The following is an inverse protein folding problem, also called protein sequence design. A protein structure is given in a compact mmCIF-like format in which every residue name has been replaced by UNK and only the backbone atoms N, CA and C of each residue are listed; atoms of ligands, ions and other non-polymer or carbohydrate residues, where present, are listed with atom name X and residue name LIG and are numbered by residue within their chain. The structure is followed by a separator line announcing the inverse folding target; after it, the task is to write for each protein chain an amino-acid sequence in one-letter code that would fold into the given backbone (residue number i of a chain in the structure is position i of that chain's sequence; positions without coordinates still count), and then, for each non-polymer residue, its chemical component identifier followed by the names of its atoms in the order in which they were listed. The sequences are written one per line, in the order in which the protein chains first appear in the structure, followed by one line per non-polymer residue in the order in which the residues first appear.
data_IF_919961567992
#
_entry.id   IF_919961567992
#
_cell.length_a   1.000
_cell.length_b   1.000
_cell.length_c   1.000
_cell.angle_alpha   90.00
_cell.angle_beta   90.00
_cell.angle_gamma   90.00
#
_symmetry.space_group_name_H-M   'P 1'
#
loop_
_entity.id
_entity.type
_entity.pdbx_description
1 polymer ?
#
# COMPACT_ATOMS: atom_id res chain seq x y z
N UNK A 1 38.71 23.74 -53.02
CA UNK A 1 37.12 23.79 -52.50
C UNK A 1 37.54 22.08 -51.28
N UNK A 2 37.67 22.96 -50.19
CA UNK A 2 38.31 21.99 -49.18
C UNK A 2 36.56 21.53 -48.57
N UNK A 3 36.87 20.29 -48.42
CA UNK A 3 35.40 19.91 -47.05
C UNK A 3 35.72 19.73 -45.71
N UNK A 4 35.51 20.59 -44.96
CA UNK A 4 35.23 20.35 -43.69
C UNK A 4 34.39 19.36 -43.45
N UNK A 5 34.39 18.78 -42.71
CA UNK A 5 33.82 17.58 -41.77
C UNK A 5 33.42 18.17 -40.28
N UNK A 6 32.74 18.36 -39.82
CA UNK A 6 32.51 18.75 -38.29
C UNK A 6 31.78 17.89 -37.38
N UNK A 7 32.22 16.62 -36.92
CA UNK A 7 31.40 15.77 -36.09
C UNK A 7 31.60 16.40 -34.93
N UNK A 8 30.26 16.79 -34.31
CA UNK A 8 30.27 17.16 -33.41
C UNK A 8 29.75 15.97 -32.03
N UNK A 9 30.69 15.58 -31.23
CA UNK A 9 30.74 14.36 -30.51
C UNK A 9 29.63 14.54 -29.27
N UNK A 10 28.47 13.56 -29.00
CA UNK A 10 27.88 13.45 -27.99
C UNK A 10 27.99 13.10 -27.66
N UNK A 11 28.08 13.81 -25.73
CA UNK A 11 28.49 13.44 -24.79
C UNK A 11 27.23 12.67 -23.78
N UNK A 12 26.55 11.90 -23.83
CA UNK A 12 25.80 10.93 -23.20
C UNK A 12 26.55 10.64 -21.83
N UNK A 13 26.38 11.42 -20.93
CA UNK A 13 26.05 11.74 -19.31
C UNK A 13 25.41 10.57 -19.32
N UNK A 14 25.22 9.05 -19.24
CA UNK A 14 24.88 8.21 -18.64
C UNK A 14 25.09 8.47 -16.74
N UNK A 15 24.57 9.06 -16.02
CA UNK A 15 24.77 9.21 -14.46
C UNK A 15 23.72 7.83 -14.39
N UNK A 16 24.11 7.01 -14.05
CA UNK A 16 23.39 5.98 -13.65
C UNK A 16 23.94 5.86 -12.30
N UNK A 17 22.77 6.46 -11.27
CA UNK A 17 22.62 6.49 -9.87
C UNK A 17 22.55 5.26 -9.74
N UNK A 18 23.32 4.12 -9.35
CA UNK A 18 23.35 2.97 -8.53
C UNK A 18 22.56 3.08 -7.43
N UNK A 19 20.49 3.37 -7.40
CA UNK A 19 20.18 2.86 -6.49
C UNK A 19 19.42 1.69 -6.38
N UNK A 20 20.37 0.58 -5.78
CA UNK A 20 19.70 -0.76 -5.57
C UNK A 20 18.34 -0.59 -4.36
N UNK A 21 17.21 0.05 -4.29
CA UNK A 21 16.71 0.96 -3.91
C UNK A 21 15.66 -0.44 -3.86
N UNK A 22 15.85 -1.23 -2.35
CA UNK A 22 14.67 -2.00 -2.08
C UNK A 22 13.52 -0.83 -2.52
N UNK A 23 11.83 -0.66 -3.15
CA UNK A 23 11.32 -0.10 -3.59
C UNK A 23 10.80 0.86 -2.89
N UNK A 24 10.35 1.86 -2.40
CA UNK A 24 9.79 2.45 -1.78
C UNK A 24 8.65 2.34 -1.89
N UNK A 25 8.28 1.57 -0.30
CA UNK A 25 6.94 1.29 -0.04
C UNK A 25 5.71 1.98 0.10
N UNK A 26 4.63 1.82 -1.22
CA UNK A 26 3.71 2.78 -1.64
C UNK A 26 2.31 1.58 -0.91
N UNK A 27 1.45 2.31 -0.74
CA UNK A 27 -0.13 2.46 -1.11
C UNK A 27 -0.99 3.40 -1.87
N UNK A 28 -1.38 3.01 -3.19
CA UNK A 28 -2.07 4.00 -3.61
C UNK A 28 -3.85 3.48 -3.61
N UNK A 29 -5.21 4.39 -3.04
CA UNK A 29 -5.91 4.14 -2.89
C UNK A 29 -6.99 4.50 -4.09
N UNK A 30 -7.41 4.40 -4.84
CA UNK A 30 -8.43 4.46 -5.84
C UNK A 30 -10.11 4.63 -5.85
N UNK A 31 -11.20 4.98 -6.75
CA UNK A 31 -12.42 4.87 -6.25
C UNK A 31 -12.41 3.32 -6.47
N UNK A 32 -12.53 2.69 -6.92
CA UNK A 32 -12.57 1.09 -7.02
C UNK A 32 -11.74 -0.01 -6.71
N UNK A 33 -10.45 0.18 -6.11
CA UNK A 33 -9.54 -0.57 -5.74
C UNK A 33 -7.93 0.33 -4.62
N UNK A 34 -7.11 -0.66 -4.56
CA UNK A 34 -6.41 -0.14 -3.23
C UNK A 34 -5.30 -1.08 -3.94
N UNK A 35 -3.90 -0.55 -4.11
CA UNK A 35 -2.33 -0.88 -4.97
C UNK A 35 -1.23 -1.07 -3.46
N UNK A 36 -1.01 -2.08 -3.88
CA UNK A 36 0.44 -2.02 -2.92
C UNK A 36 1.89 -2.39 -4.03
N UNK A 37 2.47 -1.51 -4.35
CA UNK A 37 3.87 -1.73 -4.64
C UNK A 37 5.59 -1.16 -3.41
N UNK A 38 6.62 -2.05 -3.71
CA UNK A 38 7.36 -1.91 -2.38
C UNK A 38 8.33 -3.16 -2.25
N UNK A 39 8.95 -3.10 -1.49
CA UNK A 39 9.46 -4.45 -0.52
C UNK A 39 8.04 -5.22 0.05
N UNK A 40 7.93 -6.68 -0.09
CA UNK A 40 7.24 -7.33 0.67
C UNK A 40 7.84 -8.21 1.65
N UNK A 41 8.82 -8.30 1.83
CA UNK A 41 9.91 -8.60 2.99
C UNK A 41 10.76 -8.06 3.58
N UNK A 42 10.26 -6.90 4.14
CA UNK A 42 10.82 -6.22 5.22
C UNK A 42 11.55 -6.87 6.57
N UNK A 43 12.17 -6.24 6.83
CA UNK A 43 13.10 -6.39 7.94
C UNK A 43 12.02 -5.81 9.45
N UNK A 44 12.09 -6.70 10.37
CA UNK A 44 11.31 -6.43 12.13
C UNK A 44 12.10 -5.07 11.87
N UNK A 45 11.02 -4.14 12.98
CA UNK A 45 11.07 -2.73 13.19
C UNK A 45 11.09 -2.01 12.60
N UNK A 46 11.41 -0.43 12.42
CA UNK A 46 10.71 0.46 12.03
C UNK A 46 10.96 0.59 10.64
N UNK A 47 9.83 0.88 10.04
CA UNK A 47 9.73 1.65 8.57
C UNK A 47 8.55 2.28 8.05
N UNK A 48 8.58 3.06 7.27
CA UNK A 48 7.43 4.00 6.58
C UNK A 48 6.83 3.50 5.36
N UNK A 49 5.38 3.19 5.14
CA UNK A 49 4.59 3.01 3.83
C UNK A 49 4.04 4.65 3.54
N UNK A 50 4.68 4.87 2.31
CA UNK A 50 4.12 6.17 1.53
C UNK A 50 2.93 5.24 1.54
N UNK A 51 1.77 6.69 1.27
CA UNK A 51 0.14 6.39 1.33
C UNK A 51 -0.28 7.51 -0.17
N UNK A 52 -1.10 7.19 -0.76
CA UNK A 52 -1.49 8.16 -1.57
C UNK A 52 -3.25 7.54 -1.84
N UNK A 53 -4.24 8.86 -1.49
CA UNK A 53 -5.34 8.88 -1.43
C UNK A 53 -5.90 9.75 -3.28
N UNK A 54 -5.64 8.48 -4.01
CA UNK A 54 -6.28 9.18 -5.48
C UNK A 54 -8.19 9.03 -5.64
N UNK A 55 -8.44 8.57 -4.56
CA UNK A 55 -10.05 8.38 -4.67
C UNK A 55 -10.45 9.84 -4.44
N UNK A 56 -12.21 10.21 -4.78
CA UNK A 56 -12.86 10.81 -4.43
C UNK A 56 -12.99 11.05 -3.14
N UNK A 57 -12.69 10.29 -2.28
CA UNK A 57 -13.44 10.02 -0.83
C UNK A 57 -12.53 10.54 0.22
N UNK A 58 -12.85 10.65 1.89
CA UNK A 58 -11.86 10.37 2.67
C UNK A 58 -10.99 8.81 2.51
N UNK A 59 -10.09 8.41 2.69
CA UNK A 59 -9.22 7.38 2.24
C UNK A 59 -8.42 7.37 3.68
N UNK A 60 -8.49 6.19 3.99
CA UNK A 60 -7.33 5.15 5.05
C UNK A 60 -6.89 4.54 4.69
N UNK A 61 -5.40 4.22 5.50
CA UNK A 61 -4.22 2.99 5.21
C UNK A 61 -4.42 2.51 6.68
N UNK A 62 -4.40 0.93 6.34
CA UNK A 62 -4.01 0.26 7.55
C UNK A 62 -2.74 -0.77 7.23
N UNK A 63 -2.03 -1.18 8.17
CA UNK A 63 -1.43 -2.22 8.27
C UNK A 63 -1.68 -3.11 9.53
N UNK A 64 -2.50 -4.30 9.33
CA UNK A 64 -2.83 -4.92 10.45
C UNK A 64 -1.80 -6.30 10.15
N UNK A 65 -1.40 -7.02 11.66
CA UNK A 65 -1.24 -8.09 11.84
C UNK A 65 -1.94 -9.21 11.26
N UNK A 66 -1.82 -10.27 11.09
CA UNK A 66 -2.58 -11.50 10.03
C UNK A 66 -2.63 -12.66 11.45
N UNK A 67 -3.20 -13.16 12.08
CA UNK A 67 -3.26 -14.19 12.85
C UNK A 67 -2.44 -15.89 12.38
N UNK A 68 -1.55 -16.36 13.48
CA UNK A 68 -1.09 -17.53 12.87
C UNK A 68 -2.19 -18.70 12.16
N UNK A 69 -2.18 -18.94 11.01
CA UNK A 69 -2.90 -20.24 11.00
C UNK A 69 -4.59 -19.01 9.66
N UNK A 70 -4.27 -18.21 9.68
CA UNK A 70 -4.96 -17.15 8.70
C UNK A 70 -4.41 -17.09 7.66
N UNK A 71 -5.10 -16.27 6.43
CA UNK A 71 -3.82 -15.91 5.37
C UNK A 71 -4.79 -15.26 4.71
N UNK A 72 -4.40 -14.26 3.92
CA UNK A 72 -4.70 -12.99 2.77
C UNK A 72 -5.94 -13.21 2.17
N UNK A 73 -5.92 -14.72 1.56
CA UNK A 73 -7.43 -15.10 0.86
C UNK A 73 -8.46 -15.41 1.91
N UNK A 74 -8.42 -15.12 3.50
CA UNK A 74 -9.20 -15.41 4.31
C UNK A 74 -9.43 -13.74 4.61
N UNK A 75 -8.73 -12.92 4.27
CA UNK A 75 -8.82 -11.41 4.76
C UNK A 75 -9.79 -10.98 3.17
N UNK A 76 -9.44 -10.97 2.74
CA UNK A 76 -9.83 -10.73 0.83
C UNK A 76 -11.28 -11.57 0.89
N UNK A 77 -11.86 -12.99 1.20
CA UNK A 77 -12.91 -13.54 1.41
C UNK A 77 -13.60 -12.22 2.58
N UNK A 78 -13.46 -12.29 3.49
CA UNK A 78 -14.05 -11.02 4.51
C UNK A 78 -13.89 -9.62 3.98
N UNK A 79 -12.93 -9.13 3.33
CA UNK A 79 -13.39 -7.64 2.80
C UNK A 79 -14.93 -7.82 1.65
N UNK A 80 -14.38 -8.96 0.87
CA UNK A 80 -15.20 -9.41 -0.55
C UNK A 80 -17.13 -9.25 0.57
N UNK A 81 -17.27 -9.97 1.25
CA UNK A 81 -18.35 -10.09 2.08
C UNK A 81 -18.75 -8.70 2.85
N UNK A 82 -17.78 -7.88 3.51
CA UNK A 82 -17.82 -6.80 3.95
C UNK A 82 -17.91 -5.73 2.84
N UNK A 83 -17.90 -5.31 1.79
CA UNK A 83 -17.96 -5.11 0.71
C UNK A 83 -19.17 -5.06 -0.08
N UNK A 84 -19.85 -6.42 0.08
CA UNK A 84 -21.12 -6.97 -0.10
C UNK A 84 -22.30 -6.21 0.50
N UNK A 85 -22.01 -6.10 2.15
CA UNK A 85 -22.75 -5.57 2.99
C UNK A 85 -23.27 -4.41 3.04
N UNK A 86 -22.14 -3.54 2.51
CA UNK A 86 -22.26 -1.77 2.38
C UNK A 86 -22.62 -1.70 1.10
N UNK A 87 -22.71 -2.39 -0.49
CA UNK A 87 -23.11 -2.21 -1.09
C UNK A 87 -24.89 -2.31 -1.02
N UNK A 88 -25.48 -3.19 -0.18
CA UNK A 88 -26.95 -3.60 0.82
C UNK A 88 -27.30 -2.80 1.59
N UNK A 89 -26.61 -1.66 1.98
CA UNK A 89 -26.61 -1.03 3.22
C UNK A 89 -26.88 -1.81 4.76
N UNK A 90 -26.29 -2.71 4.84
CA UNK A 90 -26.78 -3.48 6.03
C UNK A 90 -25.52 -3.37 7.23
N UNK A 91 -25.68 -3.50 8.03
CA UNK A 91 -24.95 -3.33 9.48
C UNK A 91 -23.41 -4.63 8.99
N UNK A 92 -22.20 -3.27 9.12
CA UNK A 92 -20.80 -3.32 8.94
C UNK A 92 -20.88 -4.76 9.97
N UNK A 93 -19.81 -5.71 9.68
CA UNK A 93 -19.40 -7.08 10.48
C UNK A 93 -18.23 -6.54 11.33
N UNK A 94 -17.15 -5.21 11.55
CA UNK A 94 -16.52 -4.97 12.00
C UNK A 94 -14.88 -5.38 11.80
N UNK A 95 -13.90 -5.47 13.05
CA UNK A 95 -12.75 -6.45 12.04
C UNK A 95 -12.84 -7.81 12.32
N UNK A 96 -12.34 -8.45 11.79
CA UNK A 96 -12.38 -10.25 12.13
C UNK A 96 -11.45 -10.40 12.99
N UNK A 97 -11.35 -11.50 13.57
CA UNK A 97 -10.72 -12.07 15.12
C UNK A 97 -9.40 -12.27 14.69
N UNK A 98 -9.19 -12.66 13.68
CA UNK A 98 -7.87 -12.90 13.17
C UNK A 98 -7.02 -12.02 12.42
N UNK A 99 -7.47 -10.87 12.26
CA UNK A 99 -6.99 -9.47 12.23
C UNK A 99 -6.88 -8.47 13.23
N UNK A 100 -5.56 -8.20 13.37
CA UNK A 100 -5.13 -6.96 14.63
C UNK A 100 -4.50 -5.81 13.60
N UNK A 101 -5.28 -4.67 13.81
CA UNK A 101 -4.64 -3.46 13.07
C UNK A 101 -4.08 -2.63 14.24
N UNK A 102 -2.41 -2.73 13.18
CA UNK A 102 -1.50 -2.21 14.21
C UNK A 102 -1.14 -0.56 14.02
N UNK A 103 -1.24 -0.38 12.51
CA UNK A 103 -1.06 1.41 12.87
C UNK A 103 -2.51 1.97 11.48
N UNK A 104 -2.75 3.06 11.97
CA UNK A 104 -4.22 3.31 10.28
C UNK A 104 -3.59 5.23 10.78
N UNK A 105 -3.71 5.57 8.92
CA UNK A 105 -3.60 6.95 9.15
C UNK A 105 -4.39 7.49 7.77
N UNK A 106 -4.80 8.21 7.91
CA UNK A 106 -6.31 9.27 6.91
C UNK A 106 -5.32 10.23 5.57
N UNK A 107 -5.95 10.31 4.34
CA UNK A 107 -5.27 10.68 3.57
C UNK A 107 -6.71 11.54 2.75
N UNK A 108 -6.83 13.14 2.98
CA UNK A 108 -7.48 13.66 2.53
C UNK A 108 -7.95 13.09 0.66
N UNK A 109 -9.25 13.63 0.45
CA UNK A 109 -8.74 13.46 -1.72
C UNK A 109 -7.84 14.12 -2.21
N UNK A 110 -6.81 13.54 -2.93
CA UNK A 110 -5.51 13.81 -3.66
C UNK A 110 -4.38 14.27 -2.88
N UNK A 111 -4.75 13.53 -1.46
CA UNK A 111 -3.06 14.07 -0.75
C UNK A 111 -2.49 12.44 -0.43
N UNK A 112 -1.44 12.77 -0.06
CA UNK A 112 -0.20 11.46 0.31
C UNK A 112 -0.05 12.08 1.92
N UNK A 113 0.23 10.98 2.82
CA UNK A 113 0.64 10.77 3.78
C UNK A 113 1.92 10.10 4.13
N UNK A 114 1.80 9.72 5.27
CA UNK A 114 3.04 8.87 6.15
C UNK A 114 2.49 7.72 6.65
N UNK A 115 2.25 6.21 6.53
CA UNK A 115 1.88 5.23 7.41
C UNK A 115 3.18 4.36 8.30
N UNK A 116 3.81 5.31 9.07
CA UNK A 116 4.66 4.73 10.31
C UNK A 116 4.55 3.28 10.86
N UNK A 117 5.66 2.20 10.55
CA UNK A 117 4.78 0.96 11.44
C UNK A 117 6.39 0.37 11.97
N UNK A 118 6.09 0.18 13.11
CA UNK A 118 7.04 -0.37 14.29
C UNK A 118 6.40 -1.99 14.46
N UNK A 119 7.15 -3.22 13.86
CA UNK A 119 6.62 -4.14 14.16
C UNK A 119 7.30 -5.55 14.05
N UNK A 120 6.64 -6.37 14.42
CA UNK A 120 7.90 -7.91 14.72
C UNK A 120 7.67 -8.53 14.01
N UNK A 121 8.08 -9.47 13.49
CA UNK A 121 8.11 -11.08 13.04
C UNK A 121 6.86 -11.05 12.76
N UNK A 122 6.44 -11.38 11.16
CA UNK A 122 5.13 -12.18 10.95
C UNK A 122 4.61 -11.68 9.98
N UNK A 123 3.41 -12.04 9.72
CA UNK A 123 2.42 -12.22 8.37
C UNK A 123 1.44 -10.18 8.82
N UNK A 124 1.49 -9.63 7.94
CA UNK A 124 0.93 -8.48 7.81
C UNK A 124 0.00 -7.39 6.58
N UNK A 125 -1.26 -8.09 6.41
CA UNK A 125 -2.29 -6.83 5.34
C UNK A 125 -2.10 -5.61 5.67
N UNK A 126 -1.81 -5.29 4.05
CA UNK A 126 -1.97 -3.86 3.98
C UNK A 126 -3.55 -3.52 3.58
N UNK A 127 -4.29 -2.63 3.91
CA UNK A 127 -5.41 -2.50 3.62
C UNK A 127 -5.81 -0.91 3.36
N UNK A 128 -7.00 -0.46 2.60
CA UNK A 128 -7.48 0.81 2.46
C UNK A 128 -8.93 0.85 2.09
N UNK A 129 -9.39 1.92 2.57
CA UNK A 129 -11.04 2.56 3.18
C UNK A 129 -10.83 3.51 2.77
N UNK A 130 -12.60 3.64 1.86
CA UNK A 130 -12.84 4.79 2.07
C UNK A 130 -13.89 5.15 3.52
N UNK A 131 -13.08 5.84 3.77
CA UNK A 131 -14.11 6.53 5.42
C UNK A 131 -13.17 7.34 5.97
N UNK A 132 -14.16 8.20 6.64
CA UNK A 132 -15.50 8.22 6.73
C UNK A 132 -16.66 8.57 6.07
N UNK A 133 -17.90 7.85 6.20
CA UNK A 133 -18.25 6.91 6.81
C UNK A 133 -17.71 5.33 5.44
N UNK A 134 -17.54 4.50 6.16
CA UNK A 134 -16.90 3.09 5.66
C UNK A 134 -17.93 3.17 4.32
N UNK A 135 -17.14 2.96 3.32
CA UNK A 135 -18.06 3.05 1.71
C UNK A 135 -17.43 1.76 0.72
N UNK A 136 -16.23 1.48 1.16
CA UNK A 136 -15.45 0.17 0.79
C UNK A 136 -14.60 -0.07 1.39
N UNK A 137 -13.57 -1.36 1.31
CA UNK A 137 -12.40 -1.83 2.07
C UNK A 137 -11.96 -2.70 0.76
N UNK A 138 -10.83 -2.63 1.18
CA UNK A 138 -9.37 -3.24 -0.03
C UNK A 138 -8.79 -4.14 0.76
N UNK A 139 -8.38 -4.98 0.05
CA UNK A 139 -6.83 -5.34 0.84
C UNK A 139 -5.74 -4.93 -0.55
N UNK A 140 -4.43 -4.53 -0.16
CA UNK A 140 -3.67 -4.35 -0.88
C UNK A 140 -3.15 -5.12 -1.56
N UNK A 141 -2.38 -6.23 -0.59
CA UNK A 141 -1.65 -7.01 -0.68
C UNK A 141 -1.08 -7.63 0.93
N UNK A 142 0.18 -8.21 0.97
CA UNK A 142 0.62 -8.90 2.48
C UNK A 142 2.04 -8.39 2.02
N UNK A 143 2.32 -8.60 3.57
CA UNK A 143 4.41 -8.08 3.98
C UNK A 143 4.36 -9.53 5.12
N UNK A 144 5.52 -9.72 4.04
CA UNK A 144 6.06 -10.83 4.94
C UNK A 144 7.26 -10.56 5.82
N UNK A 145 7.45 -9.98 7.17
CA UNK A 145 8.19 -9.61 8.01
C UNK A 145 9.21 -10.76 8.69
N UNK A 146 10.12 -10.33 7.79
CA UNK A 146 11.39 -11.35 8.69
C UNK A 146 12.14 -10.50 10.28
N UNK A 147 12.81 -11.57 10.48
CA UNK A 147 14.10 -10.69 11.55
C UNK A 147 15.54 -10.06 10.82
#
# INVERSE_FOLDING_TARGET
MARTFVAVGTTVLLATCGGGGTGEMRLTLTDTGCTYEGDETPAAGMFTIEVENQSSKEGAFALGRVSPGATIDDLEAYADEERGRIRQRAEILGAPAFYSQVVRVGAPPGKSSALPADVNAGTYALTCFNDPPLTALYVAGQLEVGE
#
